data_IF_746328511645
#
_entry.id   IF_746328511645
#
_cell.length_a   1.000
_cell.length_b   1.000
_cell.length_c   1.000
_cell.angle_alpha   90.00
_cell.angle_beta   90.00
_cell.angle_gamma   90.00
#
_symmetry.space_group_name_H-M   'P 1'
#
loop_
_entity.id
_entity.type
_entity.pdbx_description
1 polymer ?
#
# COMPACT_ATOMS: atom_id res chain seq x y z
N UNK A 1 -17.43 7.24 10.35
CA UNK A 1 -17.08 7.40 9.01
C UNK A 1 -18.21 8.15 9.35
N UNK A 2 -18.39 9.68 8.22
CA UNK A 2 -19.28 10.47 7.68
C UNK A 2 -18.68 10.98 6.56
N UNK A 3 -20.01 10.64 5.60
CA UNK A 3 -20.01 11.22 4.45
C UNK A 3 -20.59 12.39 4.11
N UNK A 4 -20.08 13.17 3.42
CA UNK A 4 -20.92 14.32 2.75
C UNK A 4 -21.85 14.51 1.50
N UNK A 5 -23.16 14.83 2.02
CA UNK A 5 -24.74 13.82 1.28
C UNK A 5 -24.73 14.50 -0.09
N UNK A 6 -23.86 15.65 -0.65
CA UNK A 6 -24.37 16.31 -1.84
C UNK A 6 -23.41 15.68 -2.48
N UNK A 7 -21.99 15.46 -1.99
CA UNK A 7 -21.04 14.96 -2.96
C UNK A 7 -20.86 13.04 -2.85
N UNK A 8 -20.64 12.77 -1.46
CA UNK A 8 -21.02 11.82 -1.46
C UNK A 8 -19.14 11.34 -0.92
N UNK A 9 -18.55 12.31 -0.35
CA UNK A 9 -17.33 12.48 0.05
C UNK A 9 -16.68 12.13 1.58
N UNK A 10 -15.72 11.50 2.11
CA UNK A 10 -15.87 11.31 3.36
C UNK A 10 -15.52 12.42 3.68
N UNK A 11 -16.31 12.90 4.95
CA UNK A 11 -16.51 14.17 5.39
C UNK A 11 -15.37 14.30 6.69
N UNK A 12 -15.94 13.12 7.18
CA UNK A 12 -14.92 12.76 9.11
C UNK A 12 -14.36 11.18 8.82
N UNK A 13 -13.08 10.90 9.35
CA UNK A 13 -12.61 9.73 9.68
C UNK A 13 -12.81 9.57 11.18
N UNK A 14 -13.10 9.64 12.34
CA UNK A 14 -12.84 9.21 13.60
C UNK A 14 -12.55 7.94 14.16
N UNK A 15 -10.92 7.64 14.70
CA UNK A 15 -10.52 7.03 15.33
C UNK A 15 -10.71 7.00 16.56
N UNK A 16 -11.91 5.70 17.19
CA UNK A 16 -12.39 5.43 18.23
C UNK A 16 -11.43 4.80 18.92
N UNK A 17 -10.36 4.23 19.05
CA UNK A 17 -9.39 3.63 19.78
C UNK A 17 -8.00 5.07 20.34
N UNK A 18 -8.08 5.62 19.54
CA UNK A 18 -7.23 6.54 20.01
C UNK A 18 -7.96 8.36 20.03
N UNK A 19 -9.24 8.50 20.12
CA UNK A 19 -10.43 9.28 20.49
C UNK A 19 -9.86 10.45 19.35
N UNK A 20 -9.54 10.41 18.33
CA UNK A 20 -8.96 11.58 17.62
C UNK A 20 -9.93 11.96 16.00
N UNK A 21 -9.96 12.72 15.43
CA UNK A 21 -10.36 12.85 13.83
C UNK A 21 -9.28 12.89 13.16
N UNK A 22 -9.29 11.84 11.94
CA UNK A 22 -7.92 11.66 11.31
C UNK A 22 -7.84 12.74 10.09
N UNK A 23 -8.65 13.15 9.64
CA UNK A 23 -9.35 14.37 8.53
C UNK A 23 -9.50 15.65 9.03
N UNK A 24 -8.69 16.73 8.34
CA UNK A 24 -8.33 17.96 8.19
C UNK A 24 -9.80 18.39 7.09
N UNK A 25 -10.74 18.25 7.11
CA UNK A 25 -11.79 18.66 5.99
C UNK A 25 -12.45 19.97 5.52
N UNK A 26 -11.73 21.11 6.33
CA UNK A 26 -11.59 22.19 6.51
C UNK A 26 -11.61 22.84 4.40
N UNK A 27 -10.71 22.15 3.81
CA UNK A 27 -10.53 22.78 2.57
C UNK A 27 -10.78 21.43 1.47
N UNK A 28 -10.62 20.22 2.07
CA UNK A 28 -11.05 19.05 1.19
C UNK A 28 -11.81 18.01 2.02
N UNK A 29 -12.28 17.07 0.87
CA UNK A 29 -12.80 16.18 1.65
C UNK A 29 -11.74 15.00 1.48
N UNK A 30 -12.15 13.94 2.30
CA UNK A 30 -11.23 12.26 2.29
C UNK A 30 -11.64 12.00 1.32
N UNK A 31 -11.22 10.87 0.57
CA UNK A 31 -11.32 9.93 -0.73
C UNK A 31 -11.42 11.23 -1.74
N UNK A 32 -11.47 12.20 -1.88
CA UNK A 32 -11.72 13.13 -2.71
C UNK A 32 -10.99 12.90 -4.29
N UNK A 33 -11.65 12.89 -5.57
CA UNK A 33 -11.11 12.83 -6.63
C UNK A 33 -11.01 14.48 -7.03
N UNK A 34 -9.41 14.53 -7.84
CA UNK A 34 -9.16 15.67 -8.00
C UNK A 34 -8.32 15.09 -9.04
N UNK A 35 -9.10 16.18 -10.37
CA UNK A 35 -8.24 16.50 -11.40
C UNK A 35 -7.38 17.36 -12.16
N UNK A 36 -6.48 17.69 -12.46
CA UNK A 36 -5.53 18.86 -12.97
C UNK A 36 -5.74 18.44 -14.46
N UNK A 37 -5.87 19.69 -15.15
CA UNK A 37 -5.38 19.52 -16.33
C UNK A 37 -3.79 20.35 -16.41
N UNK A 38 -3.21 19.22 -17.69
CA UNK A 38 -1.75 19.16 -18.01
C UNK A 38 -2.00 19.81 -19.58
N UNK A 39 -1.19 20.80 -19.67
CA UNK A 39 -0.81 21.67 -21.02
C UNK A 39 0.61 21.15 -21.49
N UNK A 40 0.64 20.90 -22.83
CA UNK A 40 2.12 20.04 -23.53
C UNK A 40 2.59 19.25 -22.86
N UNK A 41 1.80 17.59 -22.30
CA UNK A 41 2.45 17.12 -21.29
C UNK A 41 3.71 16.12 -22.32
N UNK A 42 4.45 15.84 -21.20
CA UNK A 42 5.65 15.31 -21.88
C UNK A 42 5.93 13.74 -20.58
N UNK A 43 6.30 12.72 -21.44
CA UNK A 43 6.67 11.59 -20.84
C UNK A 43 7.59 11.53 -20.19
N UNK A 44 8.78 12.16 -20.81
CA UNK A 44 10.14 12.09 -19.89
C UNK A 44 10.67 13.76 -19.36
N UNK A 45 9.95 14.41 -19.68
CA UNK A 45 9.99 15.87 -18.74
C UNK A 45 9.19 16.08 -17.47
N UNK A 46 9.23 17.36 -17.53
CA UNK A 46 8.21 17.90 -16.26
C UNK A 46 6.85 17.73 -16.32
N UNK A 47 5.72 17.85 -14.62
CA UNK A 47 4.59 17.95 -15.50
C UNK A 47 4.05 18.91 -15.42
N UNK A 48 3.93 19.49 -16.17
CA UNK A 48 2.82 21.08 -16.55
C UNK A 48 1.43 21.07 -15.92
N UNK A 49 1.39 21.03 -14.94
CA UNK A 49 0.04 21.37 -14.22
C UNK A 49 -0.57 22.69 -14.16
N UNK A 50 -1.77 22.78 -14.76
CA UNK A 50 -2.28 23.93 -14.87
C UNK A 50 -3.17 24.03 -13.81
N UNK A 51 -3.18 25.32 -13.53
CA UNK A 51 -4.10 26.29 -12.42
C UNK A 51 -5.46 25.18 -12.96
N UNK A 52 -5.94 25.19 -13.62
CA UNK A 52 -7.27 24.39 -13.91
C UNK A 52 -7.55 23.48 -13.13
N UNK A 53 -8.30 23.21 -11.69
CA UNK A 53 -8.38 22.15 -11.13
C UNK A 53 -9.92 21.72 -10.86
N UNK A 54 -10.51 20.24 -11.20
CA UNK A 54 -11.83 19.59 -11.15
C UNK A 54 -11.52 18.93 -10.03
N UNK A 55 -12.42 19.50 -8.85
CA UNK A 55 -12.88 18.85 -7.35
C UNK A 55 -13.81 17.97 -7.56
N UNK A 56 -13.89 17.06 -7.30
CA UNK A 56 -15.05 15.61 -7.19
C UNK A 56 -16.29 16.26 -6.14
N UNK A 57 -15.81 17.42 -5.34
CA UNK A 57 -16.49 17.45 -4.24
C UNK A 57 -17.72 18.92 -4.96
N UNK A 58 -17.18 19.38 -5.62
CA UNK A 58 -17.78 20.26 -6.75
C UNK A 58 -19.10 19.50 -7.61
N UNK A 59 -19.26 18.53 -7.55
CA UNK A 59 -20.01 17.35 -8.49
C UNK A 59 -21.10 17.49 -7.47
N UNK A 60 -22.18 17.70 -7.37
CA UNK A 60 -22.96 17.31 -6.70
C UNK A 60 -23.94 16.28 -7.42
N UNK A 61 -24.78 15.07 -6.53
CA UNK A 61 -25.84 14.11 -7.21
C UNK A 61 -25.09 13.04 -7.09
N UNK A 62 -25.04 12.80 -5.90
CA UNK A 62 -24.47 10.77 -5.79
C UNK A 62 -25.51 10.04 -4.90
N UNK A 63 -25.92 8.88 -5.14
CA UNK A 63 -26.24 8.20 -4.36
C UNK A 63 -25.33 7.45 -3.45
N UNK A 64 -26.04 7.03 -2.22
CA UNK A 64 -24.96 6.37 -1.48
C UNK A 64 -25.95 5.29 -1.04
N UNK A 65 -25.35 3.60 -1.11
CA UNK A 65 -25.79 2.73 -0.80
C UNK A 65 -25.00 2.00 0.54
N UNK A 66 -25.48 1.31 1.37
CA UNK A 66 -24.30 0.87 2.23
C UNK A 66 -25.32 -0.77 2.73
N UNK A 67 -24.63 -1.67 3.01
CA UNK A 67 -24.56 -3.03 2.82
C UNK A 67 -23.64 -3.37 4.16
N UNK A 68 -24.13 -3.86 5.08
CA UNK A 68 -23.64 -4.53 6.71
C UNK A 68 -23.47 -6.29 6.36
N UNK A 69 -22.38 -6.31 6.59
CA UNK A 69 -22.15 -8.10 6.86
C UNK A 69 -21.61 -7.97 7.74
N UNK A 70 -21.07 -9.37 8.29
CA UNK A 70 -20.82 -9.47 9.53
C UNK A 70 -19.58 -9.64 9.72
N UNK A 71 -18.85 -8.89 8.35
CA UNK A 71 -17.41 -8.43 8.75
C UNK A 71 -16.94 -7.17 8.10
N UNK A 72 -18.11 -6.37 7.52
CA UNK A 72 -17.53 -4.97 7.78
C UNK A 72 -18.97 -4.46 6.90
N UNK A 73 -18.45 -3.43 6.94
CA UNK A 73 -20.42 -2.42 6.27
C UNK A 73 -19.14 -1.51 5.13
N UNK A 74 -20.32 -2.01 3.88
CA UNK A 74 -19.62 -1.62 2.72
C UNK A 74 -20.40 -0.35 2.33
N UNK A 75 -20.12 0.76 1.65
CA UNK A 75 -20.68 1.77 1.77
C UNK A 75 -20.37 1.86 -0.25
N UNK A 76 -21.05 2.13 -1.03
CA UNK A 76 -21.75 2.45 -2.25
C UNK A 76 -21.80 3.75 -2.79
N UNK A 77 -20.59 4.30 -3.38
CA UNK A 77 -20.85 6.52 -3.40
C UNK A 77 -20.76 6.03 -5.36
N UNK A 78 -21.92 6.54 -5.88
CA UNK A 78 -22.12 6.73 -7.15
C UNK A 78 -22.39 8.19 -7.77
N UNK A 79 -21.65 8.33 -8.41
CA UNK A 79 -21.53 9.88 -8.63
C UNK A 79 -20.90 10.47 -10.27
N UNK A 80 -20.80 11.95 -10.89
CA UNK A 80 -20.36 12.29 -11.51
C UNK A 80 -19.20 13.00 -11.19
N UNK A 81 -17.88 12.62 -12.05
CA UNK A 81 -16.77 13.42 -11.87
C UNK A 81 -16.26 13.71 -13.45
N UNK A 82 -15.10 14.34 -13.15
CA UNK A 82 -14.24 15.02 -14.52
C UNK A 82 -14.27 14.24 -15.74
N UNK A 83 -15.48 14.37 -17.07
CA UNK A 83 -15.40 13.60 -17.98
C UNK A 83 -15.91 12.33 -17.98
N UNK A 84 -16.04 11.54 -16.84
CA UNK A 84 -16.96 10.15 -16.29
C UNK A 84 -17.94 10.32 -15.47
N UNK A 85 -18.02 8.76 -15.38
CA UNK A 85 -19.09 8.54 -14.02
C UNK A 85 -18.14 7.28 -12.86
N UNK A 86 -18.07 8.18 -11.68
CA UNK A 86 -17.19 7.05 -10.53
C UNK A 86 -18.13 6.87 -9.84
N UNK A 87 -17.31 5.69 -9.59
CA UNK A 87 -18.04 4.54 -8.30
C UNK A 87 -17.05 4.29 -7.33
N UNK A 88 -17.48 4.31 -5.92
CA UNK A 88 -17.11 4.66 -4.89
C UNK A 88 -17.11 3.36 -4.09
N UNK A 89 -16.37 2.18 -3.75
CA UNK A 89 -16.85 1.59 -2.78
C UNK A 89 -15.66 1.63 -1.54
N UNK A 90 -16.22 1.68 -0.26
CA UNK A 90 -15.09 2.01 1.25
C UNK A 90 -15.84 0.90 1.98
N UNK A 91 -14.78 0.25 1.98
CA UNK A 91 -15.01 -0.96 2.93
C UNK A 91 -14.88 -0.46 4.68
N UNK A 92 -15.81 -0.64 5.43
CA UNK A 92 -15.00 -0.41 7.15
C UNK A 92 -15.07 -2.10 7.52
N UNK A 93 -13.90 -2.63 7.97
CA UNK A 93 -13.76 -3.86 8.55
C UNK A 93 -14.50 -3.79 10.20
N UNK A 94 -14.76 -4.57 10.74
CA UNK A 94 -15.46 -4.55 11.97
C UNK A 94 -13.96 -4.66 13.17
N UNK A 95 -13.07 -5.67 12.34
CA UNK A 95 -11.79 -6.12 13.30
C UNK A 95 -10.71 -5.89 12.05
N UNK A 96 -11.04 -4.78 11.53
CA UNK A 96 -9.14 -4.73 11.00
C UNK A 96 -9.09 -3.25 10.90
N UNK A 97 -8.29 -2.04 11.78
CA UNK A 97 -8.45 -0.82 11.88
C UNK A 97 -7.37 -0.33 10.52
N UNK A 98 -7.98 -0.79 9.64
CA UNK A 98 -7.86 -0.23 8.10
C UNK A 98 -9.27 0.10 7.16
N UNK A 99 -9.11 0.95 6.45
CA UNK A 99 -10.82 1.37 5.37
C UNK A 99 -9.92 1.30 4.12
N UNK A 100 -10.39 -0.03 3.52
CA UNK A 100 -10.17 -0.13 1.98
C UNK A 100 -11.57 0.41 1.32
N UNK A 101 -10.51 1.11 -0.27
CA UNK A 101 -11.13 1.97 -1.01
C UNK A 101 -11.35 0.94 -2.32
N UNK A 102 -12.11 1.18 -3.24
CA UNK A 102 -12.00 0.41 -4.76
C UNK A 102 -12.95 2.12 -5.50
N UNK A 103 -12.35 2.43 -5.97
CA UNK A 103 -12.61 3.90 -7.17
C UNK A 103 -12.63 3.27 -8.75
N UNK A 104 -13.65 3.27 -9.40
CA UNK A 104 -13.44 3.04 -10.68
C UNK A 104 -13.43 4.34 -10.98
N UNK A 105 -13.65 4.52 -12.21
CA UNK A 105 -13.50 5.56 -13.28
C UNK A 105 -14.47 4.93 -14.03
N UNK A 106 -15.20 5.05 -14.51
CA UNK A 106 -16.84 4.42 -15.72
C UNK A 106 -16.52 5.49 -17.20
N UNK A 107 -16.28 4.74 -18.08
CA UNK A 107 -16.19 5.41 -19.47
C UNK A 107 -15.40 6.73 -19.40
N UNK A 108 -14.05 6.85 -18.66
CA UNK A 108 -13.55 7.75 -18.80
C UNK A 108 -12.71 8.68 -20.17
N UNK A 109 -13.00 10.05 -20.10
CA UNK A 109 -12.71 10.06 -21.97
C UNK A 109 -11.31 10.35 -22.47
N UNK A 110 -10.71 10.09 -21.53
CA UNK A 110 -9.32 10.94 -21.75
C UNK A 110 -8.92 12.58 -22.04
N UNK A 111 -8.34 13.14 -21.25
CA UNK A 111 -8.62 14.89 -21.25
C UNK A 111 -7.58 15.45 -20.96
N UNK A 112 -6.06 15.02 -20.97
CA UNK A 112 -4.71 15.37 -20.57
C UNK A 112 -5.13 16.10 -19.35
N UNK A 113 -5.41 14.61 -18.33
CA UNK A 113 -5.93 15.10 -17.03
C UNK A 113 -4.44 14.11 -16.24
N UNK A 114 -4.49 14.77 -15.10
CA UNK A 114 -3.73 14.21 -14.06
C UNK A 114 -4.33 13.97 -12.43
N UNK A 115 -4.85 12.90 -12.82
CA UNK A 115 -6.26 12.43 -11.44
C UNK A 115 -5.70 11.68 -10.48
N UNK A 116 -6.14 12.61 -9.34
CA UNK A 116 -5.44 11.85 -7.72
C UNK A 116 -6.54 11.87 -7.17
N UNK A 117 -6.52 10.92 -6.01
CA UNK A 117 -7.50 10.57 -4.66
C UNK A 117 -6.99 11.65 -3.69
N UNK A 118 -7.45 11.84 -2.88
CA UNK A 118 -6.89 13.36 -1.68
C UNK A 118 -7.73 12.74 -0.72
N UNK A 119 -6.50 12.41 0.72
CA UNK A 119 -6.97 12.10 1.94
C UNK A 119 -6.37 13.97 2.51
N UNK A 120 -7.00 14.47 3.03
CA UNK A 120 -6.18 15.83 4.30
C UNK A 120 -6.43 15.26 5.44
N UNK A 121 -4.73 15.23 5.74
CA UNK A 121 -4.83 14.64 7.22
C UNK A 121 -4.93 16.19 8.42
N UNK A 122 -5.54 15.08 9.76
CA UNK A 122 -5.08 16.12 10.74
C UNK A 122 -3.95 15.77 11.96
N UNK A 123 -2.86 15.89 10.95
CA UNK A 123 -1.84 15.74 11.82
C UNK A 123 -0.72 17.23 11.91
N UNK A 124 -0.29 17.42 13.08
CA UNK A 124 0.95 18.49 13.18
C UNK A 124 1.72 18.63 12.11
N UNK A 125 1.24 19.86 11.06
CA UNK A 125 2.18 19.89 9.66
C UNK A 125 3.92 20.11 10.30
N UNK A 126 3.84 20.89 11.26
CA UNK A 126 5.33 21.33 11.54
C UNK A 126 6.31 20.15 11.82
N UNK A 127 5.28 19.24 12.49
CA UNK A 127 6.36 17.99 13.03
C UNK A 127 6.03 16.53 11.95
N UNK A 128 5.63 16.65 10.74
CA UNK A 128 5.36 15.47 10.02
C UNK A 128 6.26 14.74 9.59
N UNK A 129 6.78 13.53 9.56
CA UNK A 129 7.66 12.68 9.06
C UNK A 129 6.90 11.88 7.97
N UNK A 130 7.21 12.30 6.29
CA UNK A 130 7.01 11.75 5.23
C UNK A 130 7.84 10.59 4.80
N UNK A 131 7.26 8.93 5.32
CA UNK A 131 8.30 7.79 4.83
C UNK A 131 7.23 7.25 3.59
N UNK A 132 8.47 6.99 2.75
CA UNK A 132 7.76 6.59 1.52
C UNK A 132 8.95 4.64 1.39
N UNK A 133 7.86 3.99 1.30
CA UNK A 133 8.57 2.37 0.64
C UNK A 133 9.36 2.51 -0.28
N UNK A 134 10.24 1.92 -0.97
CA UNK A 134 11.19 1.70 -1.67
C UNK A 134 12.03 0.28 -1.32
N UNK A 135 12.47 -0.63 -2.75
CA UNK A 135 12.74 -1.15 -2.81
C UNK A 135 13.62 -2.10 -1.48
N UNK A 136 13.55 -3.10 -0.41
CA UNK A 136 13.73 -2.99 0.61
C UNK A 136 14.34 -1.82 1.81
N UNK A 137 13.36 -1.20 1.13
CA UNK A 137 13.61 0.04 2.81
C UNK A 137 12.55 0.93 2.55
N UNK A 138 12.27 1.65 3.97
CA UNK A 138 12.02 2.92 4.42
C UNK A 138 12.10 4.42 4.57
N UNK A 139 12.24 5.21 3.46
CA UNK A 139 13.20 6.38 3.33
C UNK A 139 12.31 7.55 3.70
N UNK A 140 12.50 8.67 4.56
CA UNK A 140 12.30 9.95 4.88
C UNK A 140 12.42 10.53 3.31
N UNK A 141 11.21 11.09 3.04
CA UNK A 141 11.45 12.55 2.06
C UNK A 141 10.38 14.19 2.46
N UNK A 142 10.90 14.83 1.85
CA UNK A 142 10.36 16.27 1.81
C UNK A 142 8.99 16.13 1.15
N UNK A 143 7.68 17.06 2.09
CA UNK A 143 6.93 17.24 0.98
C UNK A 143 7.18 17.47 -0.90
N UNK A 144 6.27 17.04 -1.50
CA UNK A 144 6.55 16.51 -3.07
C UNK A 144 5.69 15.44 -3.52
N UNK A 145 6.12 15.32 -5.04
CA UNK A 145 6.04 14.20 -5.52
C UNK A 145 6.85 12.70 -6.23
N UNK A 146 6.31 12.14 -5.53
CA UNK A 146 7.35 10.69 -5.42
C UNK A 146 6.67 9.42 -5.61
N UNK A 147 7.51 8.63 -6.04
CA UNK A 147 7.03 7.38 -6.20
C UNK A 147 7.42 6.48 -4.86
N UNK A 148 6.29 5.54 -4.06
CA UNK A 148 6.89 4.76 -3.49
C UNK A 148 5.45 3.31 -3.66
N UNK A 149 6.70 1.82 -3.30
CA UNK A 149 6.23 0.83 -3.83
C UNK A 149 4.84 0.46 -3.39
N UNK A 150 4.75 0.26 -2.27
CA UNK A 150 3.07 -0.01 -1.53
C UNK A 150 2.78 1.18 -0.80
N UNK A 151 3.09 1.87 -0.08
CA UNK A 151 2.87 3.25 0.69
C UNK A 151 3.27 4.19 0.90
N UNK A 152 2.82 5.27 1.45
CA UNK A 152 3.60 6.45 1.97
C UNK A 152 2.80 6.37 3.20
N UNK A 153 3.34 6.73 4.37
CA UNK A 153 3.24 7.20 5.77
C UNK A 153 3.56 8.44 6.32
N UNK A 154 2.48 9.07 6.48
CA UNK A 154 2.51 10.06 7.35
C UNK A 154 2.76 10.27 8.58
N UNK A 155 3.18 10.51 9.54
CA UNK A 155 3.54 10.62 10.75
C UNK A 155 3.90 11.67 11.71
N UNK A 156 3.42 12.12 12.93
CA UNK A 156 3.63 13.25 13.38
C UNK A 156 4.58 12.60 15.31
N UNK A 157 4.68 12.90 16.18
CA UNK A 157 4.74 12.90 17.47
C UNK A 157 4.06 11.96 18.05
N UNK A 158 2.45 12.00 17.44
CA UNK A 158 1.49 11.61 18.52
C UNK A 158 0.61 10.44 17.36
N UNK A 159 0.60 10.55 15.96
CA UNK A 159 -0.45 9.85 15.06
C UNK A 159 0.68 9.79 13.70
N UNK A 160 -0.25 8.51 12.84
CA UNK A 160 0.20 8.53 12.02
C UNK A 160 -1.08 8.11 10.87
N UNK A 161 -0.88 8.19 9.33
CA UNK A 161 -2.06 7.79 8.32
C UNK A 161 -0.99 7.24 7.25
N UNK A 162 -1.16 5.88 7.22
CA UNK A 162 -0.33 5.36 5.85
C UNK A 162 -1.75 5.13 4.54
N UNK A 163 -0.89 5.89 3.85
CA UNK A 163 -2.14 5.64 2.33
C UNK A 163 -1.09 4.76 1.44
N UNK A 164 -1.79 3.31 1.33
CA UNK A 164 -1.36 2.31 1.02
C UNK A 164 -2.48 1.75 -0.83
N UNK A 165 -1.74 1.80 -1.81
CA UNK A 165 -1.71 1.65 -2.84
C UNK A 165 -1.37 0.11 -3.25
N UNK A 166 -2.21 -0.37 -4.78
CA UNK A 166 -2.36 -1.54 -5.02
C UNK A 166 -1.99 -1.72 -5.92
N UNK A 167 -0.66 -1.23 -6.86
CA UNK A 167 -0.43 -1.13 -8.07
C UNK A 167 0.44 -0.06 -8.74
N UNK A 168 -0.21 1.49 -8.40
CA UNK A 168 -0.30 2.71 -8.51
C UNK A 168 0.85 3.39 -7.44
N UNK A 169 2.09 3.45 -8.02
CA UNK A 169 3.10 3.95 -7.18
C UNK A 169 3.37 5.52 -7.13
N UNK A 170 2.14 6.15 -7.91
CA UNK A 170 2.33 7.72 -7.52
C UNK A 170 2.08 8.61 -6.16
N UNK A 171 2.80 9.41 -5.49
CA UNK A 171 2.04 9.47 -4.36
C UNK A 171 2.45 11.49 -4.72
N UNK A 172 1.75 12.21 -4.24
CA UNK A 172 1.92 13.37 -3.97
C UNK A 172 1.49 13.80 -2.47
N UNK A 173 2.60 14.39 -1.69
CA UNK A 173 2.14 15.21 -0.08
C UNK A 173 2.54 16.73 -0.11
N UNK A 174 1.61 17.21 0.07
CA UNK A 174 1.84 18.69 0.17
C UNK A 174 0.65 19.19 1.31
N UNK A 175 0.92 20.25 1.40
CA UNK A 175 0.25 20.99 2.78
C UNK A 175 -0.69 20.12 3.25
N UNK A 176 -0.64 19.23 4.09
CA UNK A 176 -0.86 18.49 4.89
C UNK A 176 -2.18 17.67 4.21
N UNK A 177 -2.01 17.27 2.91
CA UNK A 177 -2.88 16.51 1.76
C UNK A 177 -1.86 15.53 1.60
N UNK A 178 -2.41 13.90 1.96
CA UNK A 178 -1.66 12.76 1.55
C UNK A 178 -2.89 12.57 0.26
N UNK A 179 -2.42 12.57 -0.61
CA UNK A 179 -2.82 12.68 -2.16
C UNK A 179 -1.90 10.90 -2.90
N UNK A 180 -2.63 9.82 -3.82
CA UNK A 180 -2.15 9.00 -4.74
C UNK A 180 -2.83 9.40 -5.79
N UNK A 181 -1.87 9.30 -6.89
CA UNK A 181 -2.41 9.60 -8.49
C UNK A 181 -2.96 8.00 -8.98
N UNK A 182 -4.04 8.64 -9.64
CA UNK A 182 -5.02 7.03 -10.21
C UNK A 182 -4.61 6.73 -11.34
N UNK A 183 -4.61 8.21 -11.96
CA UNK A 183 -4.25 7.82 -13.31
C UNK A 183 -3.24 8.79 -13.77
N UNK A 184 -2.42 9.53 -14.99
CA UNK A 184 -2.17 10.42 -15.69
C UNK A 184 -3.01 10.46 -17.42
N UNK A 185 -3.80 10.68 -18.04
CA UNK A 185 -3.78 10.55 -18.92
C UNK A 185 -3.69 11.78 -19.91
N UNK A 186 -3.08 11.28 -21.34
CA UNK A 186 -1.96 12.35 -22.24
C UNK A 186 -2.90 12.21 -23.40
N UNK A 187 -3.20 12.74 -24.59
CA UNK A 187 -3.41 12.64 -26.11
C UNK A 187 -2.31 12.25 -26.70
N UNK A 188 -1.24 13.63 -26.83
CA UNK A 188 -0.33 13.77 -27.52
C UNK A 188 0.84 14.28 -26.97
N UNK A 189 1.86 13.46 -26.55
CA UNK A 189 2.84 15.06 -26.66
C UNK A 189 4.46 15.28 -27.03
N UNK A 190 5.10 15.69 -27.20
CA UNK A 190 5.95 16.34 -28.16
C UNK A 190 6.63 15.21 -29.11
N UNK A 191 6.14 15.34 -30.23
CA UNK A 191 6.56 14.82 -31.29
C UNK A 191 6.06 13.07 -31.96
N UNK A 192 4.61 12.69 -30.85
CA UNK A 192 4.55 11.28 -30.83
C UNK A 192 2.80 11.36 -30.36
N UNK A 193 2.48 10.49 -31.65
CA UNK A 193 0.94 10.28 -31.43
C UNK A 193 0.54 8.96 -30.50
N UNK A 194 0.19 9.40 -29.21
CA UNK A 194 0.18 8.42 -28.27
C UNK A 194 -1.20 7.95 -27.62
N UNK A 195 -2.52 7.40 -28.72
CA UNK A 195 -3.79 7.47 -28.43
C UNK A 195 -4.05 6.35 -26.95
N UNK A 196 -3.27 5.58 -27.16
CA UNK A 196 -3.57 4.70 -25.43
C UNK A 196 -3.22 5.51 -24.60
N UNK A 197 -2.17 6.35 -24.46
CA UNK A 197 -1.75 7.09 -23.28
C UNK A 197 -2.99 7.91 -22.70
N UNK A 198 -4.06 8.38 -23.61
CA UNK A 198 -5.38 9.29 -23.44
C UNK A 198 -5.96 8.62 -21.71
N UNK A 199 -5.61 7.22 -21.73
CA UNK A 199 -6.67 6.28 -21.08
C UNK A 199 -7.94 6.10 -20.76
N UNK A 200 -8.28 5.96 -22.32
CA UNK A 200 -10.00 6.08 -22.53
C UNK A 200 -10.27 4.20 -21.81
N UNK A 201 -11.69 4.67 -21.23
CA UNK A 201 -12.17 3.39 -20.85
C UNK A 201 -12.16 3.34 -19.24
N UNK A 202 -12.55 2.11 -18.87
CA UNK A 202 -12.78 1.74 -17.52
C UNK A 202 -11.73 1.43 -16.82
N UNK A 203 -11.39 2.15 -15.57
CA UNK A 203 -10.31 1.99 -14.69
C UNK A 203 -10.80 1.36 -13.35
N UNK A 204 -10.25 0.86 -12.41
CA UNK A 204 -10.43 0.20 -11.47
C UNK A 204 -9.08 0.54 -10.58
N UNK A 205 -8.87 0.95 -9.33
CA UNK A 205 -7.83 1.44 -8.12
C UNK A 205 -8.25 0.63 -6.86
N UNK A 206 -8.06 0.34 -6.25
CA UNK A 206 -7.62 -0.23 -5.14
C UNK A 206 -6.36 0.11 -4.39
N UNK A 207 -7.14 0.89 -3.00
CA UNK A 207 -5.67 1.25 -1.85
C UNK A 207 -6.52 1.27 -0.71
N UNK A 208 -5.98 1.64 0.64
CA UNK A 208 -6.20 1.44 1.85
C UNK A 208 -5.40 3.04 2.67
N UNK A 209 -6.60 3.31 3.46
CA UNK A 209 -5.98 4.57 4.21
C UNK A 209 -5.78 3.27 6.14
N UNK A 210 -4.68 3.33 6.32
CA UNK A 210 -4.52 3.00 7.54
C UNK A 210 -3.85 4.32 8.84
N UNK A 211 -4.85 4.31 9.43
CA UNK A 211 -4.83 5.18 10.77
C UNK A 211 -3.68 4.43 11.46
N UNK A 212 -3.00 4.78 12.30
CA UNK A 212 -1.94 3.88 13.67
C UNK A 212 -1.41 4.69 14.36
N UNK A 213 -1.28 4.33 15.66
CA UNK A 213 -0.80 5.60 16.84
C UNK A 213 0.77 5.21 16.45
N UNK A 214 1.64 6.66 17.04
CA UNK A 214 3.13 6.43 16.73
C UNK A 214 3.70 5.40 17.73
N UNK A 215 3.73 4.40 18.12
CA UNK A 215 4.64 3.88 18.91
C UNK A 215 5.65 3.99 18.45
N UNK A 216 6.42 4.37 18.78
CA UNK A 216 8.15 5.19 17.85
C UNK A 216 9.16 3.95 17.57
N UNK A 217 8.66 3.28 17.75
CA UNK A 217 9.42 1.37 17.52
C UNK A 217 8.84 0.81 16.54
N UNK A 218 7.35 0.93 16.81
CA UNK A 218 6.11 -0.11 16.03
C UNK A 218 5.48 0.38 15.01
N UNK A 219 5.87 0.66 13.50
CA UNK A 219 4.36 0.76 12.45
C UNK A 219 4.63 -0.58 11.74
N UNK A 220 3.24 -0.91 12.07
CA UNK A 220 3.63 -2.64 11.42
C UNK A 220 2.92 -2.20 9.95
N UNK A 221 2.42 -0.68 9.35
CA UNK A 221 2.26 -0.21 8.23
C UNK A 221 3.32 -1.32 7.12
N UNK A 222 4.42 -1.68 7.12
CA UNK A 222 5.01 -2.48 6.16
C UNK A 222 4.34 -4.03 5.87
N UNK A 223 3.83 -4.71 7.41
CA UNK A 223 3.26 -5.69 7.17
C UNK A 223 1.80 -5.30 6.61
N UNK A 224 0.95 -4.29 7.25
CA UNK A 224 -0.18 -4.10 6.49
C UNK A 224 0.00 -3.49 5.59
N UNK A 225 0.24 -3.19 4.43
CA UNK A 225 0.59 -2.65 3.14
C UNK A 225 0.96 -4.27 2.37
N UNK A 226 2.08 -4.85 3.15
CA UNK A 226 2.22 -6.04 2.15
C UNK A 226 1.24 -7.19 1.96
N UNK A 227 0.18 -6.80 3.31
CA UNK A 227 -0.81 -7.71 3.65
C UNK A 227 -2.04 -7.62 2.98
N UNK A 228 -2.11 -6.53 2.61
CA UNK A 228 -3.08 -5.57 1.40
C UNK A 228 -2.76 -6.07 0.01
N UNK A 229 -1.43 -6.24 -0.22
CA UNK A 229 -1.37 -6.52 -1.86
C UNK A 229 -0.81 -8.08 -1.76
N UNK A 230 -1.16 -9.16 -0.48
CA UNK A 230 -0.62 -10.71 -0.70
C UNK A 230 -2.28 -11.17 -0.48
N UNK A 231 -3.33 -10.98 -0.78
CA UNK A 231 -4.78 -11.68 -0.76
C UNK A 231 -4.20 -12.92 -0.50
N UNK A 232 -5.33 -13.38 0.43
CA UNK A 232 -5.25 -15.22 0.86
C UNK A 232 -5.56 -16.23 0.18
N UNK A 233 -5.00 -17.10 -0.44
CA UNK A 233 -5.69 -18.17 -1.45
C UNK A 233 -6.54 -19.16 -0.78
N UNK A 234 -7.65 -19.46 -0.96
CA UNK A 234 -8.65 -20.40 -0.96
C UNK A 234 -8.74 -21.54 -1.83
N UNK A 235 -8.32 -22.87 -1.39
CA UNK A 235 -8.30 -23.64 -2.58
C UNK A 235 -9.21 -24.87 -1.36
N UNK A 236 -10.28 -25.46 -2.04
CA UNK A 236 -10.96 -26.65 -1.62
C UNK A 236 -10.30 -27.80 -2.07
N UNK A 237 -10.59 -28.93 -1.20
CA UNK A 237 -10.56 -30.07 -1.34
C UNK A 237 -11.42 -31.07 -0.95
N UNK A 238 -11.16 -32.41 -1.08
CA UNK A 238 -12.01 -33.35 -0.42
C UNK A 238 -11.30 -33.93 0.14
N UNK A 239 -12.53 -34.93 1.65
CA UNK A 239 -12.07 -35.86 2.20
C UNK A 239 -10.78 -36.44 2.14
N UNK A 240 -9.58 -36.59 2.56
CA UNK A 240 -8.55 -37.48 2.34
C UNK A 240 -7.45 -37.69 3.78
N UNK A 241 -6.80 -39.24 3.74
CA UNK A 241 -5.97 -38.80 4.65
C UNK A 241 -4.63 -37.96 4.50
N UNK A 242 -4.23 -37.39 5.99
CA UNK A 242 -2.96 -36.76 5.51
C UNK A 242 -1.76 -36.44 6.84
N UNK A 243 -1.08 -36.46 6.40
CA UNK A 243 0.40 -36.26 7.26
C UNK A 243 0.56 -35.20 8.19
N UNK A 244 -0.29 -33.72 7.69
CA UNK A 244 0.53 -32.97 8.11
C UNK A 244 -0.68 -31.94 8.34
N UNK A 245 -1.75 -32.53 9.60
CA UNK A 245 -2.74 -32.60 10.63
C UNK A 245 -3.55 -31.07 9.25
N UNK A 246 -4.51 -30.45 10.59
CA UNK A 246 -5.56 -29.42 9.99
C UNK A 246 -4.72 -27.85 10.18
N UNK A 247 -3.51 -27.55 10.10
CA UNK A 247 -2.68 -26.43 11.04
C UNK A 247 -1.46 -26.67 10.49
N UNK A 248 -1.09 -26.01 10.02
CA UNK A 248 0.64 -26.41 9.82
C UNK A 248 1.25 -25.04 9.32
N UNK A 249 2.23 -24.67 10.01
CA UNK A 249 2.93 -23.21 9.35
C UNK A 249 4.14 -23.77 8.56
N UNK A 250 4.74 -23.20 7.22
CA UNK A 250 5.41 -24.18 6.36
C UNK A 250 6.83 -23.30 7.03
N UNK A 251 7.18 -22.23 7.19
CA UNK A 251 8.07 -21.20 7.74
C UNK A 251 7.82 -20.56 8.89
N UNK A 252 8.05 -20.11 9.73
CA UNK A 252 7.85 -18.95 10.70
C UNK A 252 9.52 -17.98 11.09
N UNK A 253 9.06 -16.67 11.55
CA UNK A 253 10.35 -16.10 11.45
C UNK A 253 9.96 -15.08 12.49
N UNK A 254 11.23 -15.28 13.39
CA UNK A 254 11.18 -13.97 14.39
C UNK A 254 12.15 -13.04 14.35
N UNK A 255 12.24 -12.17 14.56
CA UNK A 255 11.28 -11.25 15.15
C UNK A 255 10.15 -10.60 13.94
N UNK A 256 9.15 -9.82 14.22
CA UNK A 256 8.21 -9.27 13.31
C UNK A 256 8.78 -8.47 12.56
N UNK A 257 10.12 -7.60 12.15
CA UNK A 257 10.64 -6.72 11.83
C UNK A 257 11.46 -7.39 10.50
N UNK A 258 11.68 -8.55 10.90
CA UNK A 258 12.54 -9.39 9.70
C UNK A 258 11.18 -10.04 8.90
N UNK A 259 11.18 -9.33 7.53
CA UNK A 259 10.25 -9.50 6.48
C UNK A 259 10.07 -10.62 5.69
N UNK A 260 9.46 -11.65 5.16
CA UNK A 260 9.44 -12.13 4.51
C UNK A 260 9.51 -12.58 3.17
N UNK A 261 10.49 -12.36 2.07
CA UNK A 261 9.90 -11.80 0.70
C UNK A 261 10.20 -12.86 -0.54
N UNK A 262 10.62 -13.85 -0.14
CA UNK A 262 11.10 -14.63 -1.25
C UNK A 262 11.14 -16.26 -0.08
N UNK A 263 10.07 -17.16 -1.30
CA UNK A 263 10.41 -18.64 -0.61
C UNK A 263 10.31 -19.34 -1.57
N UNK A 264 11.40 -20.40 -2.30
CA UNK A 264 11.95 -20.54 -3.56
C UNK A 264 12.92 -21.37 -3.37
N UNK A 265 12.93 -22.72 -4.66
CA UNK A 265 13.56 -23.24 -4.72
C UNK A 265 14.82 -22.81 -5.60
N UNK A 266 16.33 -23.77 -5.00
CA UNK A 266 17.53 -22.93 -5.22
C UNK A 266 17.37 -22.99 -6.96
N UNK A 267 18.44 -22.02 -7.22
CA UNK A 267 18.90 -22.58 -8.98
C UNK A 267 18.99 -23.85 -9.41
N UNK A 268 19.76 -24.67 -8.73
CA UNK A 268 20.90 -25.79 -8.59
C UNK A 268 19.62 -26.91 -8.42
N UNK A 269 18.13 -26.45 -7.60
CA UNK A 269 17.17 -27.55 -7.46
C UNK A 269 17.23 -28.10 -6.19
N UNK A 270 18.66 -27.97 -5.35
CA UNK A 270 19.23 -28.82 -4.12
C UNK A 270 18.57 -28.44 -3.13
N UNK A 271 17.80 -27.46 -3.05
CA UNK A 271 17.65 -26.31 -1.73
C UNK A 271 16.41 -25.59 -1.63
N UNK A 272 16.49 -24.98 -0.40
CA UNK A 272 15.19 -23.95 -0.18
C UNK A 272 16.00 -22.65 -0.13
N UNK A 273 15.94 -21.68 -1.10
CA UNK A 273 15.97 -20.11 -0.66
C UNK A 273 15.13 -19.43 -0.18
N UNK A 274 15.66 -19.02 0.90
CA UNK A 274 14.83 -17.58 2.16
C UNK A 274 15.23 -16.40 1.62
N UNK A 275 15.02 -15.20 1.44
CA UNK A 275 14.85 -13.96 1.44
C UNK A 275 14.08 -13.04 2.04
N UNK A 276 14.34 -12.19 3.22
CA UNK A 276 14.05 -11.15 3.59
C UNK A 276 14.56 -9.94 4.25
N UNK A 277 13.92 -9.41 4.46
CA UNK A 277 15.06 -7.68 4.95
C UNK A 277 14.16 -6.97 6.64
N UNK A 278 14.99 -6.40 7.15
CA UNK A 278 14.48 -6.01 8.09
C UNK A 278 14.14 -4.29 8.13
N UNK A 279 12.41 -4.04 8.47
CA UNK A 279 11.71 -3.24 8.23
C UNK A 279 11.94 -2.01 8.87
N UNK A 280 12.58 -1.84 10.07
CA UNK A 280 12.60 -0.76 10.88
C UNK A 280 13.98 0.13 10.75
N UNK A 281 14.81 -0.55 10.07
CA UNK A 281 16.19 0.45 10.46
C UNK A 281 16.78 0.22 11.65
N UNK A 282 16.89 -1.04 12.16
CA UNK A 282 17.64 -1.09 13.37
C UNK A 282 17.61 -2.39 13.36
N UNK A 283 18.81 -3.23 14.20
CA UNK A 283 19.67 -3.99 13.96
C UNK A 283 19.00 -4.92 14.99
N UNK A 284 18.75 -6.64 14.13
CA UNK A 284 17.97 -7.50 14.53
C UNK A 284 18.39 -9.17 14.69
N UNK A 285 17.91 -9.72 15.80
CA UNK A 285 18.80 -11.06 15.54
C UNK A 285 17.67 -11.97 15.49
N UNK A 286 17.75 -12.25 14.30
CA UNK A 286 16.40 -13.13 13.19
C UNK A 286 16.87 -14.78 13.61
N UNK A 287 15.78 -15.52 13.82
CA UNK A 287 15.91 -16.88 13.49
C UNK A 287 14.05 -17.13 12.80
N UNK A 288 14.46 -18.20 11.59
CA UNK A 288 14.09 -18.71 10.75
C UNK A 288 13.73 -20.24 11.48
N UNK A 289 12.35 -20.69 11.56
CA UNK A 289 11.96 -21.89 11.84
C UNK A 289 11.22 -22.90 10.88
N UNK A 290 11.44 -23.93 10.31
CA UNK A 290 11.07 -24.56 9.11
C UNK A 290 10.37 -25.72 9.93
N UNK A 291 9.01 -26.12 9.27
CA UNK A 291 8.49 -27.49 9.13
C UNK A 291 8.99 -28.72 9.38
N UNK A 292 10.28 -28.74 9.07
CA UNK A 292 11.13 -29.59 8.68
C UNK A 292 12.13 -29.52 9.34
N UNK A 293 13.30 -31.04 10.08
CA UNK A 293 14.73 -30.55 10.45
C UNK A 293 15.20 -30.14 9.05
N UNK A 294 16.55 -29.46 9.39
CA UNK A 294 17.66 -29.11 8.40
C UNK A 294 18.90 -29.95 8.36
N UNK A 295 19.60 -29.91 7.40
CA UNK A 295 20.64 -30.93 7.54
C UNK A 295 21.50 -29.89 7.30
N UNK A 296 21.76 -28.50 6.37
CA UNK A 296 22.71 -27.61 6.61
C UNK A 296 22.09 -26.15 5.92
N UNK A 297 22.50 -25.39 6.37
CA UNK A 297 22.16 -23.87 5.89
C UNK A 297 23.18 -22.55 5.84
N UNK A 298 23.13 -21.79 4.75
CA UNK A 298 24.03 -21.14 4.40
C UNK A 298 23.45 -19.79 4.46
N UNK A 299 24.36 -18.92 4.77
CA UNK A 299 23.95 -17.04 4.10
C UNK A 299 24.71 -17.05 2.77
N UNK A 300 23.68 -16.53 2.09
CA UNK A 300 24.13 -15.95 0.68
C UNK A 300 24.30 -15.19 -0.09
N UNK A 301 24.87 -14.79 -1.05
CA UNK A 301 24.77 -13.54 -2.08
C UNK A 301 23.33 -13.45 -2.84
N UNK A 302 22.77 -12.32 -3.43
CA UNK A 302 21.30 -12.01 -3.95
C UNK A 302 21.69 -13.37 -5.42
N UNK A 303 22.92 -13.54 -5.46
CA UNK A 303 22.79 -14.54 -6.86
C UNK A 303 23.02 -15.83 -6.55
N UNK A 304 22.55 -16.51 -4.60
CA UNK A 304 22.64 -17.72 -4.38
C UNK A 304 24.17 -18.43 -4.13
N UNK A 305 25.24 -17.31 -4.28
CA UNK A 305 26.56 -17.91 -3.90
C UNK A 305 26.66 -17.83 -2.39
N UNK A 306 27.55 -18.75 -2.27
CA UNK A 306 27.96 -19.13 -0.41
C UNK A 306 28.60 -18.43 0.12
N UNK A 307 28.34 -17.75 1.30
CA UNK A 307 28.70 -16.88 1.93
C UNK A 307 29.59 -17.36 3.02
N UNK A 308 28.53 -17.74 3.97
CA UNK A 308 28.92 -19.01 5.27
C UNK A 308 28.27 -19.69 5.90
N UNK A 309 28.73 -20.60 6.27
CA UNK A 309 27.16 -21.78 6.61
C UNK A 309 26.94 -20.88 8.27
N UNK A 310 25.41 -21.38 8.49
CA UNK A 310 24.49 -20.92 9.42
C UNK A 310 24.64 -22.02 10.14
N UNK A 311 25.22 -22.08 11.55
CA UNK A 311 24.25 -23.03 12.92
C UNK A 311 22.88 -23.54 12.52
N UNK A 312 22.84 -24.64 12.39
CA UNK A 312 21.52 -25.32 12.24
C UNK A 312 21.22 -25.94 13.99
N UNK A 313 20.06 -25.66 14.49
CA UNK A 313 19.27 -26.17 15.68
C UNK A 313 18.10 -26.77 15.52
N UNK A 314 18.20 -28.04 15.05
CA UNK A 314 17.35 -28.94 14.65
C UNK A 314 16.66 -28.45 13.31
N UNK A 315 15.27 -27.58 13.12
CA UNK A 315 14.75 -26.70 12.41
C UNK A 315 14.79 -25.50 12.42
N UNK A 316 15.82 -24.97 13.01
CA UNK A 316 15.95 -23.58 12.91
C UNK A 316 17.45 -22.95 12.66
N UNK A 317 17.63 -21.33 11.86
CA UNK A 317 18.59 -21.17 11.76
C UNK A 317 18.69 -19.09 12.25
N UNK A 318 19.59 -19.10 13.11
CA UNK A 318 19.77 -17.93 13.65
C UNK A 318 20.57 -16.92 13.36
N UNK A 319 20.33 -16.11 12.39
CA UNK A 319 21.87 -14.85 12.34
C UNK A 319 21.57 -13.74 12.44
N UNK A 320 22.37 -12.48 12.83
CA UNK A 320 22.21 -11.04 12.88
C UNK A 320 21.58 -10.82 11.80
N UNK A 321 20.90 -9.27 11.71
CA UNK A 321 20.33 -8.51 10.85
C UNK A 321 20.87 -7.08 11.05
N UNK A 322 21.25 -6.68 10.14
CA UNK A 322 21.50 -5.08 10.33
C UNK A 322 20.24 -4.07 9.92
N UNK A 323 19.82 -3.06 10.57
CA UNK A 323 18.70 -2.10 10.19
C UNK A 323 18.68 -1.95 8.41
N UNK A 324 17.66 -2.34 8.18
CA UNK A 324 17.47 -2.39 6.07
C UNK A 324 18.39 -3.11 5.91
N UNK A 325 18.67 -4.86 5.93
CA UNK A 325 19.72 -5.02 5.41
C UNK A 325 18.71 -6.29 4.83
N UNK A 326 19.03 -7.00 3.79
CA UNK A 326 18.51 -8.24 2.47
C UNK A 326 19.71 -9.22 3.38
N UNK A 327 18.33 -9.88 3.74
CA UNK A 327 19.11 -11.43 4.23
C UNK A 327 19.16 -12.72 3.02
N UNK A 328 19.60 -13.27 2.60
CA UNK A 328 19.16 -14.74 1.97
C UNK A 328 19.69 -15.89 2.37
N UNK A 329 19.17 -16.43 2.98
CA UNK A 329 19.57 -18.02 3.50
C UNK A 329 19.09 -19.47 2.45
N UNK A 330 19.90 -19.74 2.25
CA UNK A 330 19.91 -21.49 1.45
C UNK A 330 19.42 -22.38 2.67
N UNK A 331 19.09 -22.96 2.43
CA UNK A 331 18.52 -24.43 3.24
C UNK A 331 18.12 -25.64 2.31
N UNK A 332 19.36 -26.75 3.20
CA UNK A 332 18.90 -27.97 2.88
C UNK A 332 18.07 -28.91 3.94
N UNK A 333 17.02 -29.65 3.15
CA UNK A 333 16.24 -30.70 3.95
C UNK A 333 16.79 -31.80 4.11
#
# INVERSE_FOLDING_TARGET
MELDRESGYVRSIFDKVNGREVLDSSNSLGNELIAIKEEEPDLEGRLDLTDKVFRGKDYPGCTIDCERTPLASVLKVEGKFEGCRRVQEIILYHEIPRIDFRTTLVDFKGQDLFVKVCFPLRLDREKVSIKHEMPYCVSKRPEGYYCAQSFVDCSDESYGVALINKGTAGYWVENGKLEMVLLRAIHDYKGYYAPLAAEEGTHVFEYSLYPHPVDGVRSDVVKIAHGFNSPLLVMGTDEHPGEWGRRRSFVSVVPEEFELTVVKKTEDGDGILLRGWETTGRDAQVTIEFSWPLKEAWLVSLAEERISPLQVQENRVTFPCKGFEIVSVMVTP
#
